data_IF_206985726115
#
_entry.id   IF_206985726115
#
_cell.length_a   1.000
_cell.length_b   1.000
_cell.length_c   1.000
_cell.angle_alpha   90.00
_cell.angle_beta   90.00
_cell.angle_gamma   90.00
#
_symmetry.space_group_name_H-M   'P 1'
#
loop_
_entity.id
_entity.type
_entity.pdbx_description
1 polymer ?
#
# COMPACT_ATOMS: atom_id res chain seq x y z
N UNK A 1 -66.36 -77.34 1.18
CA UNK A 1 -67.45 -76.23 1.41
C UNK A 1 -66.56 -74.89 1.89
N UNK A 2 -66.79 -73.67 1.09
CA UNK A 2 -66.14 -71.86 1.77
C UNK A 2 -65.41 -72.28 2.57
N UNK A 3 -65.05 -70.90 2.67
CA UNK A 3 -65.43 -69.65 2.25
C UNK A 3 -64.18 -69.24 1.66
N UNK A 4 -64.23 -67.78 1.05
CA UNK A 4 -62.96 -67.39 0.37
C UNK A 4 -62.67 -66.08 1.42
N UNK A 5 -61.39 -65.34 1.59
CA UNK A 5 -61.08 -64.55 2.47
C UNK A 5 -60.12 -63.71 1.19
N UNK A 6 -60.59 -62.29 1.12
CA UNK A 6 -60.06 -61.31 0.74
C UNK A 6 -58.87 -60.37 1.20
N UNK A 7 -57.99 -60.62 0.44
CA UNK A 7 -56.50 -59.61 1.31
C UNK A 7 -56.54 -58.15 0.44
N UNK A 8 -56.90 -57.24 1.52
CA UNK A 8 -57.15 -55.75 1.29
C UNK A 8 -55.01 -55.84 0.85
N UNK A 9 -54.76 -55.41 0.57
CA UNK A 9 -53.78 -54.92 -0.18
C UNK A 9 -53.51 -53.41 0.38
N UNK A 10 -52.78 -52.51 1.06
CA UNK A 10 -53.07 -51.36 1.48
C UNK A 10 -51.63 -51.37 0.65
N UNK A 11 -51.85 -50.17 -0.48
CA UNK A 11 -51.01 -49.29 -0.53
C UNK A 11 -50.19 -48.15 0.18
N UNK A 12 -48.69 -48.28 0.38
CA UNK A 12 -48.38 -47.35 1.46
C UNK A 12 -47.70 -46.38 0.59
N UNK A 13 -48.08 -45.48 0.01
CA UNK A 13 -46.89 -44.28 -0.64
C UNK A 13 -45.90 -43.85 0.06
N UNK A 14 -44.86 -43.44 -0.54
CA UNK A 14 -43.50 -43.28 -0.14
C UNK A 14 -43.79 -41.53 -0.04
N UNK A 15 -43.46 -41.17 1.19
CA UNK A 15 -43.41 -39.40 2.03
C UNK A 15 -42.37 -39.06 1.31
N UNK A 16 -41.96 -38.50 0.47
CA UNK A 16 -40.50 -37.49 -0.32
C UNK A 16 -40.41 -36.79 0.78
N UNK A 17 -39.38 -36.66 1.53
CA UNK A 17 -38.83 -35.82 1.99
C UNK A 17 -38.30 -34.64 1.62
N UNK A 18 -38.90 -33.91 1.02
CA UNK A 18 -38.12 -33.01 0.53
C UNK A 18 -37.31 -31.91 1.72
N UNK A 19 -35.34 -32.24 1.14
CA UNK A 19 -34.89 -31.44 1.75
C UNK A 19 -34.39 -30.16 1.12
N UNK A 20 -34.59 -29.25 2.20
CA UNK A 20 -34.38 -28.53 2.07
C UNK A 20 -32.81 -28.30 2.02
N UNK A 21 -32.24 -27.86 1.29
CA UNK A 21 -30.64 -27.60 1.03
C UNK A 21 -30.89 -26.10 1.60
N UNK A 22 -30.19 -25.58 2.43
CA UNK A 22 -30.26 -24.65 3.37
C UNK A 22 -28.76 -24.42 2.23
N UNK A 23 -29.08 -23.23 1.23
CA UNK A 23 -27.82 -22.69 0.59
C UNK A 23 -27.51 -21.82 1.61
N UNK A 24 -25.89 -22.33 2.25
CA UNK A 24 -25.04 -20.84 2.41
C UNK A 24 -24.83 -19.94 2.75
N UNK A 25 -25.66 -18.88 2.85
CA UNK A 25 -24.85 -17.44 2.77
C UNK A 25 -23.74 -17.58 2.63
N UNK A 26 -23.17 -16.67 1.12
CA UNK A 26 -22.18 -16.91 0.72
C UNK A 26 -21.45 -15.24 1.68
N UNK A 27 -20.66 -15.95 3.06
CA UNK A 27 -20.14 -14.53 3.70
C UNK A 27 -19.61 -13.61 3.00
N UNK A 28 -19.27 -12.20 2.86
CA UNK A 28 -18.73 -11.87 2.27
C UNK A 28 -17.52 -11.61 3.07
N UNK A 29 -16.08 -12.00 2.33
CA UNK A 29 -14.95 -11.93 2.84
C UNK A 29 -14.65 -10.78 4.00
N UNK A 30 -14.50 -10.71 4.73
CA UNK A 30 -14.15 -9.09 5.99
C UNK A 30 -13.04 -8.78 5.03
N UNK A 31 -13.47 -7.43 5.66
CA UNK A 31 -12.06 -6.39 4.63
C UNK A 31 -11.07 -6.60 5.51
N UNK A 32 -9.50 -6.65 4.93
CA UNK A 32 -8.81 -7.07 5.24
C UNK A 32 -7.37 -6.14 5.16
N UNK A 33 -6.37 -5.49 5.59
CA UNK A 33 -5.18 -5.08 5.21
C UNK A 33 -4.55 -6.16 5.51
N UNK A 34 -3.38 -6.40 4.72
CA UNK A 34 -2.17 -7.56 4.30
C UNK A 34 -1.28 -6.99 5.11
N UNK A 35 -0.41 -6.91 5.86
CA UNK A 35 0.93 -7.28 7.16
C UNK A 35 2.18 -8.33 6.71
N UNK A 36 3.44 -7.92 6.47
CA UNK A 36 4.23 -9.27 7.08
C UNK A 36 3.98 -10.16 7.53
N UNK A 37 3.04 -9.64 8.73
CA UNK A 37 2.54 -11.12 9.84
C UNK A 37 1.32 -11.55 9.46
N UNK A 38 1.14 -11.35 8.56
CA UNK A 38 -0.34 -12.03 7.58
C UNK A 38 -1.59 -10.73 7.71
N UNK A 39 -2.62 -11.02 7.53
CA UNK A 39 -3.67 -10.06 7.17
C UNK A 39 -4.29 -9.76 8.48
N UNK A 40 -4.50 -8.60 8.90
CA UNK A 40 -5.04 -8.11 10.21
C UNK A 40 -7.02 -7.11 9.54
N UNK A 41 -7.69 -7.02 10.39
CA UNK A 41 -8.86 -6.41 10.58
C UNK A 41 -8.52 -4.85 9.84
N UNK A 42 -9.11 -4.03 9.14
CA UNK A 42 -9.17 -2.40 9.01
C UNK A 42 -9.10 -1.95 10.86
N UNK A 43 -9.93 -2.27 11.71
CA UNK A 43 -9.91 -1.50 12.75
C UNK A 43 -8.64 -2.11 13.71
N UNK A 44 -7.94 -3.18 13.68
CA UNK A 44 -6.45 -3.73 14.07
C UNK A 44 -5.59 -2.52 13.87
N UNK A 45 -5.82 -1.86 12.77
CA UNK A 45 -4.20 -1.42 12.07
C UNK A 45 -3.91 -0.21 13.13
N UNK A 46 -4.50 0.99 13.88
CA UNK A 46 -4.30 1.68 14.50
C UNK A 46 -3.43 3.33 13.86
N UNK A 47 -2.89 3.86 14.89
CA UNK A 47 -1.99 4.93 14.17
C UNK A 47 -1.10 4.47 12.98
N UNK A 48 -1.24 5.07 11.93
CA UNK A 48 0.29 4.35 10.83
C UNK A 48 0.82 5.23 10.35
N UNK A 49 1.84 5.76 10.18
CA UNK A 49 2.78 6.08 8.91
C UNK A 49 2.38 5.31 7.68
N UNK A 50 2.25 6.50 6.96
CA UNK A 50 1.42 5.91 5.34
C UNK A 50 2.62 6.05 4.28
N UNK A 51 4.21 6.24 4.63
CA UNK A 51 5.17 5.84 3.58
C UNK A 51 6.77 6.05 4.23
N UNK A 52 7.30 4.98 4.81
CA UNK A 52 8.14 5.58 5.45
C UNK A 52 9.78 4.20 4.85
N UNK A 53 10.49 4.45 5.11
CA UNK A 53 11.19 3.29 4.36
C UNK A 53 12.62 3.12 5.56
N UNK A 54 12.83 1.57 5.74
CA UNK A 54 13.54 0.65 6.62
C UNK A 54 14.93 0.79 5.85
N UNK A 55 14.97 0.32 4.61
CA UNK A 55 16.43 0.74 4.14
C UNK A 55 16.30 0.69 2.09
N UNK A 56 17.66 1.85 1.72
CA UNK A 56 17.03 2.18 0.59
C UNK A 56 18.52 1.21 -0.10
N UNK A 57 18.73 0.29 -1.38
CA UNK A 57 19.55 0.27 -2.44
C UNK A 57 19.58 1.17 -3.54
N UNK A 58 20.05 2.26 -3.77
CA UNK A 58 19.76 3.61 -4.94
C UNK A 58 20.86 3.37 -6.16
N UNK A 59 21.91 2.41 -5.92
CA UNK A 59 22.86 1.90 -7.21
C UNK A 59 22.28 1.10 -8.32
N UNK A 60 22.01 1.65 -8.98
CA UNK A 60 21.26 1.81 -10.72
C UNK A 60 21.94 0.17 -11.24
N UNK A 61 20.75 -0.26 -11.42
CA UNK A 61 21.00 -1.99 -11.86
C UNK A 61 22.00 -2.29 -12.92
N UNK A 62 22.26 -1.30 -13.66
CA UNK A 62 23.26 -1.64 -14.91
C UNK A 62 25.00 -1.54 -14.22
N UNK A 63 24.74 -1.01 -12.68
CA UNK A 63 25.97 -1.47 -11.84
C UNK A 63 26.33 -2.17 -10.98
N UNK A 64 25.51 -3.03 -10.75
CA UNK A 64 25.37 -4.40 -10.03
C UNK A 64 26.27 -5.68 -10.61
N UNK A 65 27.22 -5.99 -9.93
CA UNK A 65 27.61 -6.57 -10.67
C UNK A 65 27.52 -8.19 -10.29
N UNK A 66 26.35 -8.28 -9.28
CA UNK A 66 25.32 -9.55 -9.00
C UNK A 66 24.07 -9.42 -9.73
N UNK A 67 23.60 -11.06 -9.20
CA UNK A 67 21.94 -10.58 -9.68
C UNK A 67 20.95 -9.90 -8.93
N UNK A 68 20.29 -9.34 -9.75
CA UNK A 68 19.65 -7.97 -9.91
C UNK A 68 18.78 -8.05 -8.05
N UNK A 69 18.97 -9.28 -7.71
CA UNK A 69 17.88 -9.68 -6.56
C UNK A 69 18.84 -9.88 -5.11
N UNK A 70 20.05 -9.93 -5.41
CA UNK A 70 20.99 -10.70 -4.59
C UNK A 70 21.41 -9.34 -3.28
N UNK A 71 21.07 -9.67 -2.12
CA UNK A 71 21.25 -8.10 -1.41
C UNK A 71 22.73 -7.82 -1.34
N UNK A 72 22.78 -6.45 -1.38
CA UNK A 72 24.21 -5.61 -0.91
C UNK A 72 24.51 -5.32 0.34
N UNK A 73 23.97 -5.58 1.54
CA UNK A 73 24.00 -5.10 2.79
C UNK A 73 23.67 -6.65 3.68
N UNK A 74 24.19 -6.96 5.21
CA UNK A 74 23.82 -7.28 5.59
C UNK A 74 22.74 -7.52 6.47
N UNK A 75 21.88 -8.24 6.21
CA UNK A 75 19.96 -8.11 7.12
C UNK A 75 20.18 -8.38 8.52
N UNK A 76 20.91 -8.47 9.46
CA UNK A 76 21.29 -8.83 10.92
C UNK A 76 22.05 -7.26 11.38
N UNK A 77 22.90 -6.66 10.58
CA UNK A 77 23.37 -5.25 10.23
C UNK A 77 22.00 -4.21 10.63
N UNK A 78 21.29 -4.45 9.14
CA UNK A 78 19.78 -3.46 9.72
C UNK A 78 19.17 -3.61 10.60
N UNK A 79 18.63 -5.14 10.89
CA UNK A 79 18.19 -4.87 12.21
C UNK A 79 18.43 -4.65 12.93
N UNK A 80 19.39 -4.79 13.62
CA UNK A 80 20.14 -3.83 14.64
C UNK A 80 20.02 -2.69 14.59
N UNK A 81 20.29 -1.70 13.52
CA UNK A 81 20.56 -0.52 13.78
C UNK A 81 19.16 0.29 13.30
N UNK A 82 18.13 -0.86 12.55
CA UNK A 82 16.48 -0.15 12.42
C UNK A 82 16.17 -0.18 13.67
N UNK A 83 16.13 -1.41 13.97
CA UNK A 83 15.12 -1.66 15.45
C UNK A 83 14.57 -0.68 16.32
N UNK A 84 15.85 0.05 17.09
CA UNK A 84 15.43 1.02 17.82
C UNK A 84 14.47 2.06 17.70
N UNK A 85 15.10 2.59 15.86
CA UNK A 85 13.96 3.52 15.58
C UNK A 85 12.76 3.18 15.28
N UNK A 86 12.05 2.16 15.02
CA UNK A 86 10.99 1.52 14.97
C UNK A 86 10.22 1.30 16.53
N UNK A 87 11.18 1.06 17.23
CA UNK A 87 11.34 1.10 18.57
C UNK A 87 10.36 2.31 19.46
N UNK A 88 10.72 2.70 18.96
CA UNK A 88 10.86 4.86 19.31
C UNK A 88 9.65 5.55 19.17
N UNK A 89 8.86 4.41 18.01
CA UNK A 89 7.45 4.92 17.91
C UNK A 89 6.26 4.49 18.48
N UNK A 90 6.49 3.60 19.55
CA UNK A 90 5.64 3.03 20.13
C UNK A 90 5.10 3.74 21.17
N UNK A 91 6.03 4.44 22.26
CA UNK A 91 5.83 5.17 23.11
C UNK A 91 4.73 6.37 22.65
N UNK A 92 4.79 6.69 21.30
CA UNK A 92 3.89 7.40 20.65
C UNK A 92 2.75 7.55 19.85
N UNK A 93 2.10 6.29 20.35
CA UNK A 93 1.11 5.47 19.75
C UNK A 93 0.82 5.24 18.08
N UNK A 94 2.06 5.15 17.62
CA UNK A 94 2.47 4.43 16.43
C UNK A 94 1.94 2.86 16.11
N UNK A 95 1.20 2.25 15.68
CA UNK A 95 0.73 0.83 15.31
C UNK A 95 0.89 0.10 14.20
N UNK A 96 1.03 0.78 13.26
CA UNK A 96 1.95 0.24 11.87
C UNK A 96 2.19 1.55 10.77
N UNK A 97 3.12 0.92 9.76
CA UNK A 97 3.81 1.64 8.83
C UNK A 97 4.03 1.06 7.59
N UNK A 98 3.39 1.51 6.44
CA UNK A 98 3.81 0.87 5.27
C UNK A 98 5.55 1.40 4.80
N UNK A 99 6.14 0.33 4.24
CA UNK A 99 7.18 0.16 3.71
C UNK A 99 7.24 0.71 2.45
N UNK A 100 7.74 1.26 1.75
CA UNK A 100 7.49 1.84 0.47
C UNK A 100 8.52 1.44 -0.45
N UNK A 101 9.93 1.02 0.19
CA UNK A 101 10.91 0.35 -0.95
C UNK A 101 10.32 -0.25 -1.78
N UNK A 102 10.58 -0.51 -3.15
CA UNK A 102 10.28 -1.52 -4.06
C UNK A 102 10.91 -2.68 -4.15
N UNK A 103 10.88 -3.64 -5.06
CA UNK A 103 11.75 -4.26 -5.85
C UNK A 103 13.00 -3.32 -6.70
N UNK A 104 14.10 -4.35 -6.51
CA UNK A 104 15.25 -3.51 -7.00
C UNK A 104 15.75 -2.56 -6.24
N UNK A 105 15.31 -2.06 -5.44
CA UNK A 105 15.36 -1.03 -4.16
C UNK A 105 15.89 -1.46 -3.14
N UNK A 106 16.21 -2.25 -2.72
CA UNK A 106 16.33 -2.55 -0.94
C UNK A 106 15.15 -3.56 -0.49
N UNK A 107 13.73 -3.75 -1.09
CA UNK A 107 12.53 -4.82 -0.54
C UNK A 107 13.17 -6.00 -0.30
N UNK A 108 12.70 -5.85 1.61
CA UNK A 108 13.62 -7.29 2.14
C UNK A 108 11.80 -7.68 2.69
N UNK A 109 11.14 -8.59 2.29
CA UNK A 109 9.54 -9.01 3.58
C UNK A 109 10.44 -9.59 4.43
N UNK A 110 11.57 -10.49 4.52
CA UNK A 110 11.99 -11.31 5.34
C UNK A 110 12.44 -10.50 6.47
N UNK A 111 13.38 -9.76 6.25
CA UNK A 111 13.50 -8.46 7.58
C UNK A 111 12.23 -7.66 7.77
N UNK A 112 11.74 -7.28 7.00
CA UNK A 112 10.66 -6.47 7.69
C UNK A 112 9.36 -7.41 8.58
N UNK A 113 9.39 -8.35 8.45
CA UNK A 113 8.85 -9.92 9.52
C UNK A 113 9.50 -10.08 10.63
N UNK A 114 11.03 -9.94 10.75
CA UNK A 114 11.35 -9.84 11.90
C UNK A 114 11.57 -8.42 12.99
N UNK A 115 11.88 -7.31 12.33
CA UNK A 115 11.28 -5.83 12.53
C UNK A 115 9.99 -5.86 13.08
N UNK A 116 9.02 -6.20 12.37
CA UNK A 116 7.92 -6.35 12.85
C UNK A 116 7.29 -6.91 14.09
N UNK A 117 8.13 -8.12 14.12
CA UNK A 117 7.85 -9.19 15.38
C UNK A 117 8.61 -8.64 16.74
N UNK A 118 9.61 -8.02 16.29
CA UNK A 118 10.74 -7.27 17.43
C UNK A 118 10.20 -5.93 17.95
N UNK A 119 9.73 -5.31 16.89
CA UNK A 119 9.07 -3.59 17.11
C UNK A 119 7.53 -3.70 17.75
N UNK A 120 7.10 -4.96 17.44
CA UNK A 120 5.40 -5.00 17.93
C UNK A 120 4.70 -3.91 16.73
N UNK A 121 5.23 -3.45 16.03
CA UNK A 121 3.91 -2.83 14.91
C UNK A 121 4.12 -3.47 13.81
N UNK A 122 2.62 -3.21 12.82
CA UNK A 122 2.11 -3.42 12.22
C UNK A 122 3.37 -3.00 10.86
N UNK A 123 3.73 -3.78 9.84
CA UNK A 123 4.68 -3.33 9.02
C UNK A 123 3.97 -3.88 7.45
N UNK A 124 3.62 -3.12 6.74
CA UNK A 124 3.28 -3.32 5.22
C UNK A 124 4.27 -3.18 4.03
N UNK A 125 4.74 -4.31 3.37
CA UNK A 125 5.22 -4.04 2.19
C UNK A 125 4.39 -4.25 0.82
N UNK A 126 5.35 -4.54 -0.35
CA UNK A 126 4.71 -3.92 -1.17
C UNK A 126 5.13 -5.06 -2.70
N UNK A 127 3.98 -4.79 -3.22
CA UNK A 127 4.89 -5.33 -5.17
C UNK A 127 4.86 -4.17 -6.08
N UNK A 128 5.37 -4.84 -6.81
CA UNK A 128 5.45 -3.24 -8.06
C UNK A 128 6.96 -3.45 -8.24
N UNK A 129 7.30 -1.94 -9.30
CA UNK A 129 8.52 -1.84 -9.84
C UNK A 129 8.58 -0.18 -9.98
N UNK A 130 9.85 0.23 -9.75
CA UNK A 130 10.29 1.66 -10.19
C UNK A 130 10.63 2.36 -10.93
N UNK A 131 9.89 3.23 -11.78
CA UNK A 131 10.22 3.70 -12.81
C UNK A 131 10.67 4.97 -12.86
N UNK A 132 10.96 5.94 -12.03
CA UNK A 132 11.38 7.07 -11.15
C UNK A 132 12.79 6.76 -11.54
N UNK A 133 13.11 8.07 -11.46
CA UNK A 133 14.84 7.97 -11.43
C UNK A 133 15.50 7.97 -13.43
N UNK A 134 14.43 8.24 -14.33
CA UNK A 134 15.15 7.36 -15.94
C UNK A 134 15.25 6.13 -15.73
N UNK A 135 14.23 5.08 -15.27
CA UNK A 135 14.14 3.83 -15.30
C UNK A 135 15.10 3.03 -14.60
N UNK A 136 16.35 3.46 -14.25
CA UNK A 136 17.75 2.50 -13.70
C UNK A 136 17.21 1.78 -13.11
N UNK A 137 16.45 2.09 -12.24
CA UNK A 137 15.78 0.43 -11.12
C UNK A 137 15.09 -0.74 -12.04
N UNK A 138 14.79 -0.54 -13.22
CA UNK A 138 13.86 -1.61 -13.74
C UNK A 138 14.79 -2.57 -14.50
N UNK A 139 14.81 -4.00 -14.21
CA UNK A 139 15.27 -4.96 -14.71
C UNK A 139 14.82 -4.86 -16.48
N UNK A 140 15.87 -5.39 -17.30
CA UNK A 140 15.53 -5.54 -18.35
C UNK A 140 14.28 -6.22 -18.98
N UNK A 141 13.68 -7.10 -18.47
CA UNK A 141 12.67 -7.78 -18.72
C UNK A 141 11.04 -6.55 -18.57
N UNK A 142 11.62 -5.39 -17.93
CA UNK A 142 10.00 -4.57 -17.92
C UNK A 142 10.01 -3.63 -19.58
N UNK A 143 11.67 -3.35 -20.11
CA UNK A 143 10.78 -2.92 -21.48
C UNK A 143 10.31 -3.72 -22.50
N UNK A 144 10.90 -5.31 -22.07
CA UNK A 144 10.36 -6.27 -23.11
C UNK A 144 9.07 -6.80 -22.92
N UNK A 145 8.43 -7.03 -21.56
CA UNK A 145 6.96 -7.94 -21.39
C UNK A 145 5.96 -6.77 -21.46
N UNK A 146 4.85 -6.91 -21.85
CA UNK A 146 3.67 -6.43 -21.79
C UNK A 146 3.41 -6.40 -20.19
N UNK A 147 2.40 -5.63 -20.43
CA UNK A 147 1.41 -5.05 -19.07
C UNK A 147 1.06 -5.78 -18.61
N UNK A 148 0.12 -7.05 -18.82
CA UNK A 148 -0.01 -8.04 -18.24
C UNK A 148 0.66 -8.75 -17.82
N UNK A 149 2.15 -9.14 -18.27
CA UNK A 149 3.03 -10.33 -18.26
C UNK A 149 3.54 -9.48 -16.70
N UNK A 150 3.43 -8.19 -17.11
CA UNK A 150 4.25 -7.81 -15.62
C UNK A 150 2.71 -7.64 -13.78
N UNK A 151 1.93 -7.66 -14.66
CA UNK A 151 0.89 -7.52 -13.73
C UNK A 151 0.56 -9.24 -13.26
N UNK A 152 0.83 -9.66 -14.23
CA UNK A 152 0.60 -11.50 -13.74
C UNK A 152 2.14 -11.50 -12.79
N UNK A 153 3.44 -11.44 -12.54
CA UNK A 153 4.28 -11.22 -11.90
C UNK A 153 3.72 -10.57 -10.47
N UNK A 154 2.93 -8.98 -10.32
CA UNK A 154 2.70 -9.34 -9.22
C UNK A 154 1.84 -9.94 -8.38
N UNK A 155 0.64 -9.94 -9.04
CA UNK A 155 -0.45 -11.31 -8.85
C UNK A 155 0.12 -12.37 -8.26
N UNK A 156 1.21 -13.01 -9.03
CA UNK A 156 1.91 -14.43 -8.60
C UNK A 156 2.85 -14.00 -6.83
N UNK A 157 3.37 -12.46 -6.73
CA UNK A 157 4.03 -12.37 -5.39
C UNK A 157 2.57 -12.18 -4.35
N UNK A 158 1.75 -11.88 -4.70
CA UNK A 158 -0.02 -11.66 -4.01
C UNK A 158 -0.86 -12.99 -3.56
N UNK A 159 -0.47 -14.05 -4.68
CA UNK A 159 -0.65 -15.51 -4.11
C UNK A 159 0.11 -16.38 -3.65
N UNK A 160 1.19 -16.42 -4.09
CA UNK A 160 1.89 -17.29 -3.50
C UNK A 160 3.25 -16.58 -2.33
N UNK A 161 3.30 -15.24 -1.89
CA UNK A 161 4.08 -14.38 -1.55
C UNK A 161 5.59 -13.97 -2.19
N UNK A 162 5.73 -13.12 -1.61
CA UNK A 162 6.91 -11.93 -2.20
C UNK A 162 8.63 -13.52 -2.22
N UNK A 163 9.46 -13.60 -3.24
CA UNK A 163 10.60 -14.15 -3.03
C UNK A 163 10.56 -15.43 -2.52
N UNK A 164 9.40 -16.33 -2.19
CA UNK A 164 9.46 -17.78 -1.67
C UNK A 164 8.96 -17.58 -0.33
N UNK A 165 9.31 -16.19 -0.10
CA UNK A 165 8.89 -15.89 1.93
C UNK A 165 7.56 -16.29 2.33
N UNK A 166 6.64 -16.61 1.38
CA UNK A 166 5.41 -16.57 1.25
C UNK A 166 4.31 -15.37 2.35
N UNK A 167 5.45 -14.16 2.56
CA UNK A 167 4.89 -13.07 2.71
C UNK A 167 4.09 -12.25 1.58
N UNK A 168 2.85 -11.72 1.68
CA UNK A 168 2.25 -11.11 0.69
C UNK A 168 2.16 -9.63 0.84
N UNK A 169 2.29 -9.15 -0.35
CA UNK A 169 2.04 -7.84 -0.02
C UNK A 169 0.88 -6.95 0.24
N UNK A 170 0.92 -5.78 0.92
CA UNK A 170 0.01 -5.06 1.84
C UNK A 170 -0.61 -3.78 0.41
N UNK A 171 0.16 -3.55 -0.99
CA UNK A 171 -0.20 -2.80 -1.39
C UNK A 171 0.95 -2.56 -2.98
N UNK A 172 0.52 -2.27 -4.02
CA UNK A 172 1.80 -2.08 -5.07
C UNK A 172 2.14 -0.93 -4.88
N UNK A 173 3.26 -1.11 -5.25
CA UNK A 173 3.95 0.51 -5.57
C UNK A 173 4.91 0.41 -7.12
N UNK A 174 4.60 1.62 -7.70
CA UNK A 174 5.51 2.18 -8.79
C UNK A 174 5.81 3.20 -8.53
N UNK A 175 6.56 3.75 -9.33
CA UNK A 175 7.49 5.58 -9.80
C UNK A 175 7.37 5.75 -10.91
N UNK A 176 6.60 6.68 -11.30
CA UNK A 176 7.04 7.64 -12.33
C UNK A 176 7.83 8.68 -12.51
N UNK A 177 8.72 8.88 -13.37
CA UNK A 177 9.26 10.35 -13.54
C UNK A 177 8.08 11.63 -13.44
N UNK A 178 9.18 12.70 -13.45
CA UNK A 178 8.27 14.43 -13.06
C UNK A 178 7.48 14.72 -14.40
N UNK A 179 8.06 14.71 -15.43
CA UNK A 179 7.04 14.87 -16.52
C UNK A 179 5.91 13.85 -17.16
N UNK A 180 5.24 14.12 -18.55
CA UNK A 180 4.57 13.50 -18.99
C UNK A 180 5.22 12.13 -18.93
N UNK A 181 4.26 11.17 -18.71
CA UNK A 181 4.21 9.66 -18.56
C UNK A 181 5.04 9.67 -19.95
N UNK A 182 6.09 8.63 -20.17
CA UNK A 182 6.84 7.73 -21.07
C UNK A 182 5.79 6.23 -21.20
N UNK A 183 6.32 6.22 -22.36
CA UNK A 183 5.84 4.27 -22.57
C UNK A 183 6.02 3.47 -21.79
N UNK A 184 7.19 3.25 -21.25
CA UNK A 184 7.55 2.30 -19.48
C UNK A 184 6.46 2.74 -18.92
N UNK A 185 6.22 4.00 -18.18
CA UNK A 185 5.30 4.37 -17.20
C UNK A 185 4.07 4.27 -17.44
N UNK A 186 3.63 4.66 -18.79
CA UNK A 186 2.20 3.83 -18.90
C UNK A 186 1.93 3.10 -18.95
N UNK A 187 2.71 1.72 -19.30
CA UNK A 187 3.29 0.32 -19.18
C UNK A 187 2.73 0.07 -17.38
N UNK A 188 3.69 0.36 -16.81
CA UNK A 188 3.70 0.51 -14.84
C UNK A 188 2.62 0.38 -14.55
N UNK A 189 1.70 1.77 -14.50
CA UNK A 189 0.38 1.94 -14.77
C UNK A 189 -0.74 1.28 -14.48
N UNK A 190 -0.74 0.93 -16.37
CA UNK A 190 -1.35 -0.25 -16.89
C UNK A 190 -0.97 -1.77 -15.88
N UNK A 191 -0.06 -2.02 -15.68
CA UNK A 191 -0.37 -3.24 -14.95
C UNK A 191 -0.40 -3.13 -13.53
N UNK A 192 -0.16 -2.07 -12.91
CA UNK A 192 -0.65 -1.43 -11.39
C UNK A 192 -2.12 -1.77 -11.52
N UNK A 193 -3.21 -1.03 -12.68
CA UNK A 193 -4.36 -1.51 -12.66
C UNK A 193 -4.84 -2.74 -12.88
N UNK A 194 -4.28 -3.78 -13.60
CA UNK A 194 -4.77 -5.07 -13.85
C UNK A 194 -4.36 -5.81 -12.73
N UNK A 195 -3.03 -5.66 -11.97
CA UNK A 195 -3.11 -6.27 -11.05
C UNK A 195 -4.13 -5.83 -9.41
N UNK A 196 -4.20 -4.28 -9.46
CA UNK A 196 -5.45 -4.08 -8.13
C UNK A 196 -6.89 -4.76 -8.95
N UNK A 197 -7.52 -4.83 -10.10
CA UNK A 197 -8.51 -5.49 -10.75
C UNK A 197 -8.13 -7.40 -10.16
N UNK A 198 -7.52 -7.92 -10.14
CA UNK A 198 -6.76 -9.18 -9.50
C UNK A 198 -7.01 -9.28 -8.19
N UNK A 199 -6.47 -8.67 -7.62
CA UNK A 199 -6.01 -8.55 -5.71
C UNK A 199 -6.77 -7.70 -5.12
N UNK A 200 -7.11 -6.26 -5.69
CA UNK A 200 -7.38 -5.43 -4.55
C UNK A 200 -6.71 -4.70 -4.16
N UNK A 201 -5.16 -4.69 -4.33
CA UNK A 201 -4.56 -4.06 -3.59
C UNK A 201 -4.03 -2.64 -4.02
N UNK A 202 -3.87 -1.63 -3.20
CA UNK A 202 -3.95 -0.28 -3.76
C UNK A 202 -2.68 -0.07 -3.84
N UNK A 203 -2.92 0.83 -5.01
CA UNK A 203 -1.55 1.22 -5.97
C UNK A 203 -1.40 2.84 -5.64
N UNK A 204 0.11 2.75 -4.71
CA UNK A 204 0.95 3.72 -4.41
C UNK A 204 2.15 4.42 -5.67
N UNK A 205 1.97 5.54 -6.25
CA UNK A 205 3.12 5.83 -7.05
C UNK A 205 3.73 7.17 -6.70
N UNK A 206 4.90 6.54 -6.47
CA UNK A 206 5.85 8.21 -6.35
C UNK A 206 5.93 8.81 -7.62
N UNK A 207 5.33 10.18 -7.84
CA UNK A 207 5.01 10.78 -8.49
C UNK A 207 5.88 12.26 -8.27
N UNK A 208 4.97 13.15 -7.32
CA UNK A 208 5.47 14.41 -7.24
C UNK A 208 4.33 15.45 -8.11
N UNK A 209 4.66 15.80 -9.25
CA UNK A 209 3.87 16.73 -9.99
C UNK A 209 2.76 16.49 -11.16
N UNK A 210 1.86 17.60 -10.69
CA UNK A 210 0.40 17.36 -11.11
C UNK A 210 -0.06 16.85 -12.75
N UNK A 211 1.12 16.90 -13.19
CA UNK A 211 1.36 16.15 -14.95
C UNK A 211 1.60 14.54 -15.23
N UNK A 212 2.47 14.02 -14.35
CA UNK A 212 2.04 12.24 -14.79
C UNK A 212 1.01 11.96 -13.49
N UNK A 213 0.79 13.16 -12.33
CA UNK A 213 -0.69 12.34 -11.46
C UNK A 213 -1.74 12.40 -12.22
N UNK A 214 -2.50 13.43 -13.05
CA UNK A 214 -3.34 13.29 -14.14
C UNK A 214 -3.44 12.50 -14.77
N UNK A 215 -2.31 11.86 -15.47
CA UNK A 215 -2.27 11.22 -16.95
C UNK A 215 -2.39 9.72 -16.61
N UNK A 216 -1.36 9.51 -15.09
CA UNK A 216 -1.67 8.12 -14.32
C UNK A 216 -3.19 7.86 -14.09
N UNK A 217 -4.09 8.97 -13.45
CA UNK A 217 -5.46 8.74 -13.33
C UNK A 217 -6.30 8.68 -14.91
N UNK A 218 -5.63 9.13 -15.98
CA UNK A 218 -6.18 8.58 -16.97
C UNK A 218 -6.27 7.47 -17.27
N UNK A 219 -4.96 7.07 -17.75
CA UNK A 219 -4.46 5.33 -17.76
C UNK A 219 -5.57 4.64 -16.74
N UNK A 220 -5.16 4.77 -15.54
CA UNK A 220 -6.77 4.18 -14.56
C UNK A 220 -7.83 4.07 -15.02
N UNK A 221 -8.47 5.56 -15.45
CA UNK A 221 -9.56 5.09 -16.15
C UNK A 221 -9.78 4.50 -17.67
N UNK A 222 -9.27 4.74 -18.31
CA UNK A 222 -8.79 3.73 -19.68
C UNK A 222 -8.97 2.30 -18.99
N UNK A 223 -8.37 1.67 -18.04
CA UNK A 223 -8.37 0.47 -17.38
C UNK A 223 -9.94 0.46 -16.91
N UNK A 224 -10.85 1.19 -16.33
CA UNK A 224 -12.08 1.05 -15.52
C UNK A 224 -11.62 0.89 -14.07
N UNK A 225 -10.35 1.31 -13.95
CA UNK A 225 -10.23 1.21 -12.69
C UNK A 225 -10.67 2.46 -11.68
N UNK A 226 -11.18 2.90 -10.72
CA UNK A 226 -11.46 4.14 -10.24
C UNK A 226 -10.44 4.99 -9.09
N UNK A 227 -10.03 6.07 -9.15
CA UNK A 227 -9.19 6.72 -8.88
C UNK A 227 -9.09 6.78 -7.28
N UNK A 228 -9.99 6.08 -6.49
CA UNK A 228 -9.83 5.95 -5.32
C UNK A 228 -9.49 4.33 -4.69
N UNK A 229 -8.65 4.09 -6.24
CA UNK A 229 -7.47 2.79 -5.69
C UNK A 229 -5.92 3.06 -5.65
N UNK A 230 -6.05 4.68 -6.05
CA UNK A 230 -4.77 5.25 -6.23
C UNK A 230 -4.45 6.19 -5.19
N UNK A 231 -3.19 5.96 -4.39
CA UNK A 231 -2.10 7.30 -3.87
C UNK A 231 -1.30 7.89 -4.70
N UNK A 232 -1.71 9.38 -4.87
CA UNK A 232 -0.86 10.12 -5.33
C UNK A 232 0.42 10.28 -4.14
N UNK A 233 1.42 9.96 -4.18
CA UNK A 233 3.10 9.92 -3.75
C UNK A 233 4.10 11.20 -3.94
N UNK A 234 4.32 12.07 -2.50
CA UNK A 234 4.97 13.01 -2.82
C UNK A 234 3.79 14.47 -3.32
N UNK A 235 2.56 14.49 -3.74
CA UNK A 235 1.95 15.21 -3.66
C UNK A 235 2.48 16.95 -3.38
N UNK A 236 3.01 16.77 -2.03
CA UNK A 236 3.39 18.17 -1.39
C UNK A 236 4.51 18.59 -2.47
N UNK A 237 5.14 17.88 -3.51
CA UNK A 237 5.72 18.54 -5.13
C UNK A 237 5.52 19.16 -6.17
N UNK A 238 3.96 19.12 -5.62
CA UNK A 238 2.81 19.68 -6.78
C UNK A 238 2.77 21.05 -6.13
N UNK A 239 3.12 22.62 -6.30
CA UNK A 239 2.79 24.03 -6.14
C UNK A 239 1.28 24.68 -6.44
N UNK A 240 0.58 24.01 -7.10
CA UNK A 240 -0.84 24.62 -7.09
C UNK A 240 -1.61 23.58 -6.36
N UNK A 241 -2.45 24.11 -5.20
CA UNK A 241 -3.37 23.43 -4.27
C UNK A 241 -4.63 22.93 -5.04
N UNK A 242 -4.52 23.70 -6.16
CA UNK A 242 -6.51 23.66 -6.80
C UNK A 242 -5.98 21.86 -7.17
N UNK A 243 -4.77 21.60 -8.11
CA UNK A 243 -4.46 20.07 -8.54
C UNK A 243 -4.62 19.07 -7.48
N UNK A 244 -4.31 19.45 -5.89
CA UNK A 244 -4.49 18.67 -4.75
C UNK A 244 -5.82 18.60 -4.40
N UNK A 245 -6.70 19.30 -4.52
CA UNK A 245 -8.40 19.56 -4.11
C UNK A 245 -8.89 18.39 -5.81
N UNK A 246 -8.29 18.73 -6.76
CA UNK A 246 -9.09 18.15 -8.04
C UNK A 246 -8.98 16.62 -7.93
N UNK A 247 -7.69 16.40 -7.87
CA UNK A 247 -7.15 14.80 -7.74
C UNK A 247 -8.17 14.20 -6.96
N UNK A 248 -8.21 14.72 -5.27
CA UNK A 248 -8.80 14.54 -4.25
C UNK A 248 -10.64 14.11 -4.35
N UNK A 249 -11.17 15.34 -5.35
CA UNK A 249 -12.53 15.47 -5.98
C UNK A 249 -12.58 13.81 -6.68
N UNK A 250 -11.79 13.45 -7.40
CA UNK A 250 -11.89 12.41 -8.33
C UNK A 250 -11.67 11.30 -7.66
N UNK A 251 -11.51 11.55 -6.29
CA UNK A 251 -11.43 10.38 -5.32
C UNK A 251 -10.15 9.54 -4.84
N UNK A 252 -8.81 9.88 -5.64
CA UNK A 252 -7.91 9.83 -5.34
C UNK A 252 -7.30 10.19 -3.74
N UNK A 253 -6.21 9.64 -3.43
CA UNK A 253 -5.67 9.68 -2.47
C UNK A 253 -4.52 10.71 -2.43
N UNK A 254 -4.06 11.68 -2.04
CA UNK A 254 -3.18 12.74 -1.95
C UNK A 254 -2.50 12.24 -0.57
N UNK A 255 -1.14 11.57 -1.08
CA UNK A 255 -0.59 12.10 -0.22
C UNK A 255 0.65 12.98 0.48
N UNK A 256 0.58 13.59 1.32
CA UNK A 256 1.59 14.57 1.98
C UNK A 256 2.71 14.05 3.11
N UNK A 257 3.53 13.45 2.03
CA UNK A 257 4.57 12.45 2.41
C UNK A 257 5.80 12.45 2.73
N UNK A 258 6.24 14.12 2.84
CA UNK A 258 8.04 14.60 2.74
C UNK A 258 7.64 15.46 3.82
N UNK A 259 6.83 15.33 4.97
CA UNK A 259 7.19 16.00 6.32
C UNK A 259 8.37 15.77 7.39
N UNK A 260 9.01 16.67 7.07
CA UNK A 260 10.24 17.39 7.94
C UNK A 260 10.10 18.67 8.59
N UNK A 261 11.40 19.16 9.59
CA UNK A 261 11.37 20.19 9.85
C UNK A 261 11.53 21.20 9.11
N UNK A 262 12.09 21.06 8.18
CA UNK A 262 12.40 22.05 7.21
C UNK A 262 10.90 22.61 6.25
N UNK A 263 10.13 21.22 6.47
CA UNK A 263 8.93 21.42 5.48
C UNK A 263 7.64 21.33 6.37
N UNK A 264 7.28 21.54 8.13
CA UNK A 264 6.50 21.77 8.82
C UNK A 264 5.10 22.28 8.47
N UNK A 265 5.83 23.95 8.22
CA UNK A 265 5.03 24.93 7.88
C UNK A 265 4.17 24.90 6.88
N UNK A 266 4.82 24.48 5.64
CA UNK A 266 4.02 23.87 4.12
C UNK A 266 2.87 22.93 4.27
N UNK A 267 3.12 21.31 5.10
CA UNK A 267 2.72 20.13 5.34
C UNK A 267 1.35 20.97 5.93
N UNK A 268 1.62 21.74 7.49
CA UNK A 268 0.19 22.55 7.86
C UNK A 268 -0.40 23.01 7.14
N UNK A 269 0.29 24.47 5.93
CA UNK A 269 -0.97 24.86 5.18
C UNK A 269 -2.15 24.04 4.03
N UNK A 270 -0.82 22.65 3.25
CA UNK A 270 -1.41 22.32 2.75
C UNK A 270 -2.55 21.13 3.31
N UNK A 271 -2.30 20.44 4.72
CA UNK A 271 -3.39 20.34 5.13
C UNK A 271 -4.69 20.74 5.28
N UNK A 272 -4.43 22.29 5.91
CA UNK A 272 -5.67 23.02 6.20
C UNK A 272 -6.21 23.18 4.92
N UNK A 273 -5.53 23.46 3.72
CA UNK A 273 -5.87 23.83 2.30
C UNK A 273 -6.75 22.53 1.97
N UNK A 274 -7.20 21.49 2.58
CA UNK A 274 -7.60 20.25 2.24
C UNK A 274 -8.85 20.04 3.02
N UNK A 275 -8.77 20.55 4.34
CA UNK A 275 -9.69 20.88 5.52
C UNK A 275 -10.88 21.64 5.11
N UNK A 276 -9.97 22.58 4.30
CA UNK A 276 -11.26 24.05 4.00
C UNK A 276 -12.06 23.86 2.57
N UNK A 277 -11.43 22.59 2.17
CA UNK A 277 -12.25 21.91 1.13
C UNK A 277 -13.04 20.76 1.25
N UNK A 278 -13.33 20.23 2.20
CA UNK A 278 -13.83 19.21 2.88
C UNK A 278 -13.50 18.20 2.37
N UNK A 279 -12.25 17.69 2.37
CA UNK A 279 -11.48 16.97 1.78
C UNK A 279 -10.17 15.67 2.41
N UNK A 280 -10.59 16.56 4.18
CA UNK A 280 -9.79 15.81 4.43
C UNK A 280 -9.56 13.82 4.76
N UNK A 281 -10.84 13.51 4.11
CA UNK A 281 -11.01 12.61 4.06
C UNK A 281 -10.55 11.60 2.96
N UNK A 282 -9.81 12.12 1.93
CA UNK A 282 -8.62 11.74 1.07
C UNK A 282 -7.27 12.50 1.38
N UNK A 283 -6.88 12.57 2.32
CA UNK A 283 -5.48 13.45 2.48
C UNK A 283 -4.54 12.06 3.53
N UNK A 284 -3.46 11.53 2.72
CA UNK A 284 -2.68 10.56 3.79
C UNK A 284 -1.25 11.38 4.11
N UNK A 285 -0.49 11.12 5.24
CA UNK A 285 0.48 11.90 6.16
C UNK A 285 1.14 11.05 6.15
N UNK A 286 2.73 11.15 5.63
CA UNK A 286 4.19 11.02 6.44
C UNK A 286 5.18 11.38 6.23
N UNK A 287 6.52 10.87 6.29
CA UNK A 287 7.29 11.62 6.17
C UNK A 287 8.55 11.35 5.09
N UNK A 288 8.35 10.10 4.95
CA UNK A 288 9.27 9.39 3.72
C UNK A 288 10.68 9.57 4.62
N UNK A 289 10.77 9.00 5.74
CA UNK A 289 11.90 8.85 6.20
C UNK A 289 12.42 7.72 6.76
N UNK A 290 13.38 7.08 7.19
CA UNK A 290 14.22 5.83 7.47
C UNK A 290 15.17 6.29 6.98
N UNK A 291 15.53 5.44 6.14
CA UNK A 291 16.79 5.18 5.04
C UNK A 291 18.18 4.59 5.23
N UNK A 292 18.27 3.77 6.13
CA UNK A 292 19.32 2.60 5.83
C UNK A 292 20.24 2.83 4.75
N UNK A 293 20.75 3.60 4.19
CA UNK A 293 21.39 3.58 3.16
C UNK A 293 22.40 2.28 2.84
N UNK A 294 22.07 1.06 1.76
CA UNK A 294 23.16 0.23 1.32
C UNK A 294 24.60 0.73 1.09
N UNK A 295 25.28 0.44 1.52
CA UNK A 295 26.96 1.19 1.41
C UNK A 295 27.57 2.03 2.00
N UNK A 296 26.57 2.91 2.79
CA UNK A 296 26.98 3.48 3.72
C UNK A 296 27.61 3.01 5.41
N UNK A 297 28.67 3.69 5.67
CA UNK A 297 29.12 2.78 7.47
C UNK A 297 27.37 2.84 8.03
N UNK A 298 27.57 1.90 8.68
CA UNK A 298 25.79 2.14 9.39
C UNK A 298 24.82 2.08 8.97
N UNK A 299 24.20 2.34 7.60
CA UNK A 299 23.50 2.99 6.80
C UNK A 299 23.27 4.40 6.78
N UNK A 300 24.55 4.86 7.02
CA UNK A 300 24.12 6.50 6.86
C UNK A 300 23.49 7.69 8.23
N UNK A 301 23.26 8.13 7.76
CA UNK A 301 21.95 9.23 8.54
C UNK A 301 20.54 8.60 8.70
N UNK A 302 20.34 8.03 8.98
CA UNK A 302 18.63 7.83 9.32
C UNK A 302 18.09 8.59 9.88
N UNK A 303 17.29 9.12 9.01
CA UNK A 303 16.33 9.99 10.13
C UNK A 303 15.31 9.47 10.56
N UNK A 304 14.91 9.77 12.19
CA UNK A 304 14.09 9.29 12.77
C UNK A 304 12.59 9.57 12.57
N UNK A 305 11.86 8.43 12.64
CA UNK A 305 10.40 8.28 12.20
C UNK A 305 9.40 9.14 13.40
N UNK A 306 9.93 9.64 14.40
CA UNK A 306 9.30 10.24 15.32
C UNK A 306 8.49 11.67 15.40
N UNK A 307 9.38 12.24 14.36
CA UNK A 307 8.96 14.09 14.27
C UNK A 307 7.31 13.94 13.68
N UNK A 308 6.95 13.28 13.34
CA UNK A 308 5.75 13.12 13.30
C UNK A 308 4.75 13.08 14.06
N UNK A 309 4.90 12.42 14.80
CA UNK A 309 3.84 12.69 16.53
C UNK A 309 4.79 13.47 17.26
N UNK A 310 5.49 13.55 17.75
CA UNK A 310 5.93 14.85 18.85
C UNK A 310 6.30 16.56 18.05
N UNK A 311 6.41 16.70 16.97
CA UNK A 311 6.25 17.91 16.15
C UNK A 311 5.01 18.52 15.03
N UNK A 312 4.96 17.72 14.33
CA UNK A 312 4.09 17.29 13.02
C UNK A 312 2.57 17.70 13.63
N UNK A 313 2.30 16.17 14.38
CA UNK A 313 0.48 16.74 14.92
C UNK A 313 0.25 17.20 15.96
N UNK A 314 1.21 17.88 16.95
CA UNK A 314 1.16 19.64 17.55
C UNK A 314 0.81 20.50 17.29
N UNK A 315 1.62 20.90 15.78
CA UNK A 315 1.94 21.29 15.03
C UNK A 315 0.22 21.75 14.49
N UNK A 316 -0.54 20.56 13.60
CA UNK A 316 -1.94 20.61 13.11
C UNK A 316 -3.00 20.83 14.36
N UNK A 317 -2.42 20.54 15.50
CA UNK A 317 -3.61 20.87 16.22
C UNK A 317 -3.67 22.37 16.89
N UNK A 318 -2.65 23.13 16.63
CA UNK A 318 -2.15 24.38 16.92
C UNK A 318 -2.49 25.29 15.69
N UNK A 319 -2.75 24.62 14.57
CA UNK A 319 -3.37 25.21 12.69
C UNK A 319 -5.27 25.10 13.39
N UNK A 320 -5.38 24.32 14.33
CA UNK A 320 -7.18 24.41 14.70
C UNK A 320 -7.87 22.93 13.54
N UNK A 321 -6.78 21.90 14.07
CA UNK A 321 -7.54 20.27 13.25
C UNK A 321 -7.30 19.91 14.77
N UNK A 322 -8.96 19.04 15.00
CA UNK A 322 -9.57 18.58 15.95
C UNK A 322 -8.96 17.32 16.21
N UNK A 323 -9.19 16.73 17.55
CA UNK A 323 -8.83 15.28 17.70
C UNK A 323 -9.75 14.14 16.52
N UNK A 324 -10.74 14.54 16.37
CA UNK A 324 -11.63 13.55 15.02
C UNK A 324 -10.76 14.21 13.77
N UNK A 325 -10.27 14.85 13.68
CA UNK A 325 -9.19 15.14 12.59
C UNK A 325 -8.20 14.37 12.26
N UNK A 326 -7.45 14.49 13.13
CA UNK A 326 -6.23 13.93 13.45
C UNK A 326 -6.37 12.36 13.43
N UNK A 327 -7.54 11.48 14.09
CA UNK A 327 -7.72 10.48 14.12
C UNK A 327 -8.09 9.98 12.65
N UNK A 328 -9.12 10.65 11.79
CA UNK A 328 -9.39 10.79 10.83
C UNK A 328 -8.11 10.54 10.00
N UNK A 329 -6.84 11.57 9.61
CA UNK A 329 -5.54 11.54 8.94
C UNK A 329 -4.70 10.08 10.02
N UNK A 330 -4.97 9.86 10.46
CA UNK A 330 -3.53 8.62 11.27
C UNK A 330 -4.05 7.80 11.21
N UNK A 331 -5.67 7.09 11.59
CA UNK A 331 -6.34 5.92 11.75
C UNK A 331 -7.45 5.65 10.83
N UNK A 332 -8.22 6.01 10.33
CA UNK A 332 -9.23 6.53 9.45
C UNK A 332 -9.40 5.87 8.18
N UNK A 333 -8.29 6.92 7.26
CA UNK A 333 -7.69 7.12 6.28
C UNK A 333 -6.95 6.12 5.47
N UNK A 334 -5.80 6.00 6.62
CA UNK A 334 -4.76 5.01 6.57
C UNK A 334 -5.33 3.69 6.11
N UNK A 335 -6.39 3.40 7.12
CA UNK A 335 -7.19 1.90 6.75
C UNK A 335 -8.20 1.78 5.89
N UNK A 336 -8.64 2.72 5.87
CA UNK A 336 -9.62 2.60 4.44
C UNK A 336 -8.70 2.87 2.25
N UNK A 337 -7.59 3.09 3.22
CA UNK A 337 -6.34 3.05 1.84
C UNK A 337 -5.75 1.90 1.46
N UNK A 338 -5.69 1.50 2.33
CA UNK A 338 -4.50 0.12 3.04
C UNK A 338 -5.71 -1.37 2.85
N UNK A 339 -7.10 -0.99 3.18
CA UNK A 339 -7.98 -1.99 2.74
C UNK A 339 -7.49 -2.49 1.52
N UNK A 340 -7.56 -4.07 1.24
CA UNK A 340 -7.40 -4.79 0.39
C UNK A 340 -9.22 -4.95 -0.20
N UNK A 341 -9.30 -4.05 -1.37
CA UNK A 341 -10.80 -4.09 -1.84
C UNK A 341 -10.66 -3.76 -3.97
N UNK A 342 -11.22 -4.84 -4.23
CA UNK A 342 -11.23 -3.84 -6.02
C UNK A 342 -12.07 -3.05 -6.03
N UNK A 343 -11.63 -1.84 -6.57
CA UNK A 343 -12.22 -0.49 -6.60
C UNK A 343 -12.28 0.35 -8.59
N UNK A 344 -13.66 -0.37 -8.57
CA UNK A 344 -13.48 -0.10 -10.27
C UNK A 344 -14.31 1.05 -9.97
N UNK A 345 -14.74 1.68 -11.54
CA UNK A 345 -15.15 2.51 -12.11
C UNK A 345 -16.65 2.09 -12.36
#
# INVERSE_FOLDING_TARGET
MNRRDVLRIGLAAPIAAAGFAQRGRATTPRPTIMTVAGPITPDALGPMLTHEHVLVDFAPLAERTAEPTTARYDPDEVFDVVLPHLQALRPHGCRAMAEFTPAYLGRDPALLRRLSAASGLHLLTNTGFYGARNDQHLPPFVFTETADALAARWVREWTDGIDGTGIRPGFIKIGVDGGPLSDVDRKLVRAAARTHRRTGLTIAAHTGPAVPAFEQLEVLAEEGISASAWIWTHAQNEHDPAHHVAAARRGAWVAFDGVAPASLERHVALVRTMKDHDLLDRVLLSQDAGWYHVGEPGGGDIRPFTFFFTDFLPALRAAGLTEADLTQLTVTNPARAFTVQVRTR
#
